data_IF_454695331090
#
_entry.id   IF_454695331090
#
_cell.length_a   1.000
_cell.length_b   1.000
_cell.length_c   1.000
_cell.angle_alpha   90.00
_cell.angle_beta   90.00
_cell.angle_gamma   90.00
#
_symmetry.space_group_name_H-M   'P 1'
#
loop_
_entity.id
_entity.type
_entity.pdbx_description
1 polymer ?
#
# COMPACT_ATOMS: atom_id res chain seq x y z
N UNK A 1 -12.94 -4.10 -0.29
CA UNK A 1 -11.59 -5.04 -0.22
C UNK A 1 -11.12 -4.89 1.07
N UNK A 2 -10.46 -5.97 1.64
CA UNK A 2 -10.47 -5.88 3.10
C UNK A 2 -8.77 -5.39 3.17
N UNK A 3 -8.88 -4.29 3.69
CA UNK A 3 -6.83 -4.20 3.53
C UNK A 3 -6.23 -4.80 4.90
N UNK A 4 -5.05 -5.71 4.66
CA UNK A 4 -4.34 -6.45 5.59
C UNK A 4 -2.81 -6.09 5.86
N UNK A 5 -2.23 -5.88 7.10
CA UNK A 5 -0.97 -6.03 7.28
C UNK A 5 0.13 -7.09 5.93
N UNK A 6 0.89 -6.93 5.71
CA UNK A 6 1.31 -7.67 4.96
C UNK A 6 1.47 -7.63 3.80
N UNK A 7 -0.47 -6.99 3.03
CA UNK A 7 -1.15 -6.48 1.68
C UNK A 7 0.17 -5.71 0.66
N UNK A 8 -0.01 -5.93 -0.44
CA UNK A 8 0.05 -4.70 -1.24
C UNK A 8 -0.54 -4.40 -2.00
N UNK A 9 -1.33 -2.61 -1.39
CA UNK A 9 -3.12 -2.12 -2.14
C UNK A 9 -1.82 -1.51 -3.17
N UNK A 10 -3.33 -1.32 -4.16
CA UNK A 10 -2.42 -0.09 -5.37
C UNK A 10 -4.02 1.24 -5.24
N UNK A 11 -3.35 2.19 -4.66
CA UNK A 11 -4.16 3.56 -4.32
C UNK A 11 -4.16 4.44 -5.21
N UNK A 12 -4.96 5.20 -5.85
CA UNK A 12 -4.81 5.98 -7.03
C UNK A 12 -5.84 7.52 -6.50
N UNK A 13 -4.53 8.37 -6.34
CA UNK A 13 -4.81 9.90 -5.82
C UNK A 13 -5.96 10.31 -6.59
N UNK A 14 -6.76 11.83 -6.24
CA UNK A 14 -7.29 12.80 -7.28
C UNK A 14 -6.37 13.45 -8.22
N UNK A 15 -6.62 13.32 -9.13
CA UNK A 15 -5.76 13.64 -10.37
C UNK A 15 -4.70 13.12 -10.70
N UNK A 16 -4.27 11.96 -10.60
CA UNK A 16 -3.03 11.28 -10.04
C UNK A 16 -3.62 10.42 -12.07
N UNK A 17 -2.51 10.18 -12.74
CA UNK A 17 -2.73 9.34 -13.90
C UNK A 17 -2.42 8.01 -13.44
N UNK A 18 -1.35 7.57 -12.44
CA UNK A 18 -0.67 6.42 -12.26
C UNK A 18 -1.54 6.45 -10.57
N UNK A 19 -1.48 4.93 -10.62
CA UNK A 19 -1.50 3.79 -9.49
C UNK A 19 -0.28 3.89 -8.88
N UNK A 20 -0.61 3.92 -7.19
CA UNK A 20 0.52 3.70 -6.64
C UNK A 20 0.46 2.09 -5.59
N UNK A 21 1.33 1.88 -5.03
CA UNK A 21 1.70 0.90 -4.74
C UNK A 21 1.89 1.22 -2.96
N UNK A 22 1.34 0.58 -2.22
CA UNK A 22 1.60 1.02 -1.09
C UNK A 22 1.73 -0.73 -0.05
N UNK A 23 3.16 -1.23 0.48
CA UNK A 23 2.99 -2.13 1.52
C UNK A 23 2.64 -1.63 2.79
N UNK A 24 1.32 -2.41 3.19
CA UNK A 24 0.65 -2.24 4.46
C UNK A 24 1.16 -2.84 5.14
N UNK A 25 1.48 -2.36 6.06
CA UNK A 25 3.13 -2.65 7.37
C UNK A 25 2.09 -2.85 8.48
N UNK A 26 1.65 -2.41 9.40
CA UNK A 26 0.58 -2.52 10.58
C UNK A 26 -0.66 -1.60 10.61
N UNK A 27 -1.47 -1.66 11.30
CA UNK A 27 -2.91 -1.30 11.53
C UNK A 27 -2.44 -0.31 12.82
N UNK A 28 -2.66 1.47 12.20
CA UNK A 28 -2.67 2.12 13.34
C UNK A 28 -4.26 2.50 14.03
N UNK A 29 -4.74 2.44 13.01
CA UNK A 29 -6.53 2.47 13.68
C UNK A 29 -7.77 2.37 12.56
N UNK A 30 -8.68 1.55 12.81
CA UNK A 30 -9.63 1.46 11.79
C UNK A 30 -9.00 1.54 10.53
N UNK A 31 -9.29 1.73 9.49
CA UNK A 31 -8.72 1.95 8.17
C UNK A 31 -7.23 2.45 8.22
N UNK A 32 -6.60 3.08 8.80
CA UNK A 32 -5.71 3.61 8.89
C UNK A 32 -4.29 2.69 8.69
N UNK A 33 -3.28 2.70 8.20
CA UNK A 33 -2.43 1.88 8.10
C UNK A 33 -0.80 2.44 7.98
N UNK A 34 0.17 2.18 8.80
CA UNK A 34 1.52 2.27 8.50
C UNK A 34 2.14 1.75 7.22
N UNK A 35 2.09 2.62 6.32
CA UNK A 35 2.23 2.06 4.54
C UNK A 35 3.85 2.87 4.47
N UNK A 36 4.38 1.52 4.00
CA UNK A 36 5.83 1.92 3.08
C UNK A 36 5.43 1.85 1.28
N UNK A 37 6.04 3.58 0.90
CA UNK A 37 6.04 3.67 -0.83
C UNK A 37 7.62 3.15 -1.47
N UNK A 38 7.03 2.75 -2.74
CA UNK A 38 8.15 2.43 -3.67
C UNK A 38 9.53 3.36 -3.24
N UNK A 39 9.37 4.28 -2.53
CA UNK A 39 10.69 5.21 -2.30
C UNK A 39 11.08 4.61 -0.88
N UNK A 40 10.62 3.97 -0.13
CA UNK A 40 10.91 3.45 1.05
C UNK A 40 10.70 4.54 2.16
N UNK A 41 9.55 5.36 2.04
CA UNK A 41 9.44 6.90 3.23
C UNK A 41 8.03 5.88 3.52
N UNK A 42 8.01 5.80 4.68
CA UNK A 42 6.81 5.71 5.90
C UNK A 42 5.54 6.66 6.33
N UNK A 43 4.40 6.50 6.45
CA UNK A 43 3.04 7.43 7.31
C UNK A 43 2.68 6.89 7.17
N UNK A 44 1.61 7.00 7.81
CA UNK A 44 -0.11 6.36 7.94
C UNK A 44 -1.22 7.24 7.39
N UNK A 45 -1.75 6.31 6.48
CA UNK A 45 -2.91 6.46 5.35
C UNK A 45 -4.07 5.70 5.20
N UNK A 46 -5.02 6.02 5.37
CA UNK A 46 -6.43 5.96 5.66
C UNK A 46 -6.57 4.95 4.11
N UNK A 47 -6.82 3.63 4.18
CA UNK A 47 -6.66 2.69 3.27
C UNK A 47 -8.15 2.04 3.31
N UNK A 48 -8.85 3.33 2.79
CA UNK A 48 -10.58 3.16 2.72
C UNK A 48 -10.80 4.42 1.52
N UNK A 49 -12.30 3.84 0.52
CA UNK A 49 -12.74 4.91 -0.32
C UNK A 49 -13.74 5.72 0.64
N UNK A 50 -13.62 6.02 1.76
CA UNK A 50 -13.61 7.30 2.47
C UNK A 50 -12.50 8.54 2.61
N UNK A 51 -11.47 7.79 2.43
CA UNK A 51 -10.50 9.00 2.26
C UNK A 51 -10.83 9.82 0.95
N UNK A 52 -11.05 11.09 1.28
CA UNK A 52 -11.33 12.02 0.06
C UNK A 52 -10.20 12.18 -0.98
N UNK A 53 -8.89 11.40 -0.49
CA UNK A 53 -7.51 11.90 -1.56
C UNK A 53 -7.92 10.60 -2.64
N UNK A 54 -8.30 9.90 -2.39
CA UNK A 54 -8.36 8.42 -3.22
C UNK A 54 -9.39 8.56 -3.65
N UNK A 55 -9.03 8.43 -5.71
CA UNK A 55 -9.75 8.23 -6.82
C UNK A 55 -9.97 6.64 -6.86
N UNK A 56 -9.27 5.88 -5.87
CA UNK A 56 -9.45 4.66 -6.57
C UNK A 56 -8.76 3.32 -5.26
N UNK A 57 -9.07 2.45 -5.09
CA UNK A 57 -8.54 1.29 -4.31
C UNK A 57 -8.36 0.16 -4.69
N UNK A 58 -7.61 -0.70 -5.16
CA UNK A 58 -7.41 -1.79 -5.36
C UNK A 58 -6.47 -2.68 -4.37
N UNK A 59 -6.40 -4.40 -5.05
CA UNK A 59 -5.53 -4.92 -4.62
C UNK A 59 -5.00 -5.86 -5.84
N UNK A 60 -3.57 -6.06 -6.10
CA UNK A 60 -3.59 -7.32 -6.56
C UNK A 60 -4.30 -8.50 -6.58
N UNK A 61 -4.31 -9.46 -7.82
CA UNK A 61 -5.53 -10.89 -7.76
C UNK A 61 -4.61 -11.83 -7.16
N UNK A 62 -5.09 -12.67 -6.62
CA UNK A 62 -4.44 -13.68 -5.83
C UNK A 62 -3.31 -14.54 -6.69
N UNK A 63 -3.52 -14.17 -8.05
CA UNK A 63 -2.14 -14.77 -8.50
C UNK A 63 -0.75 -13.93 -9.25
N UNK A 64 -1.47 -12.88 -8.24
CA UNK A 64 -0.29 -11.51 -8.69
C UNK A 64 -0.57 -11.01 -9.52
N UNK A 65 -1.96 -11.12 -10.60
CA UNK A 65 -2.00 -10.57 -11.77
C UNK A 65 -2.76 -9.33 -10.90
N UNK A 66 -2.37 -8.20 -12.14
CA UNK A 66 -3.23 -7.14 -11.86
C UNK A 66 -4.55 -6.96 -12.41
N UNK A 67 -5.52 -6.11 -11.47
CA UNK A 67 -6.71 -6.03 -11.69
C UNK A 67 -7.02 -4.98 -12.88
N UNK A 68 -8.00 -5.72 -13.81
CA UNK A 68 -8.27 -5.24 -14.88
C UNK A 68 -8.31 -3.44 -14.78
N UNK A 69 -8.26 -2.70 -15.90
CA UNK A 69 -8.22 -1.44 -15.93
C UNK A 69 -6.67 -0.81 -15.39
N UNK A 70 -6.02 -1.85 -14.57
CA UNK A 70 -5.08 -1.09 -14.29
C UNK A 70 -3.67 -1.71 -15.04
N UNK A 71 -3.25 -0.66 -16.26
CA UNK A 71 -1.84 -0.75 -16.88
C UNK A 71 -0.93 -1.28 -16.38
N UNK A 72 -0.01 -1.60 -17.14
CA UNK A 72 1.76 -2.19 -16.23
C UNK A 72 2.35 -0.54 -16.21
N UNK A 73 2.20 0.45 -17.67
CA UNK A 73 3.21 1.38 -17.30
C UNK A 73 2.00 2.58 -16.75
N UNK A 74 1.33 2.60 -16.30
CA UNK A 74 -0.07 3.00 -14.66
C UNK A 74 0.65 2.68 -13.70
N UNK A 75 1.92 2.07 -13.30
CA UNK A 75 2.00 1.80 -11.32
C UNK A 75 3.16 2.44 -11.63
N UNK A 76 3.41 3.41 -10.01
CA UNK A 76 4.03 2.98 -10.01
C UNK A 76 4.40 2.47 -8.38
N UNK A 77 5.48 0.97 -8.73
CA UNK A 77 5.16 0.34 -7.57
C UNK A 77 6.78 -0.27 -7.38
N UNK A 78 7.05 -0.96 -6.16
CA UNK A 78 8.04 -1.85 -5.82
C UNK A 78 8.81 -1.84 -7.31
N UNK A 79 10.96 -1.62 -6.71
CA UNK A 79 11.60 -2.81 -7.34
C UNK A 79 11.00 -4.08 -6.43
N UNK A 80 11.59 -5.54 -6.84
CA UNK A 80 11.42 -6.76 -6.42
C UNK A 80 12.12 -6.28 -4.85
N UNK A 81 10.95 -6.58 -4.03
CA UNK A 81 11.66 -7.11 -2.67
C UNK A 81 11.70 -8.34 -2.36
N UNK A 82 12.95 -8.64 -1.49
CA UNK A 82 13.44 -10.03 -0.77
C UNK A 82 12.66 -10.14 0.16
N UNK A 83 12.86 -11.74 0.58
CA UNK A 83 11.98 -11.86 1.53
C UNK A 83 12.26 -11.51 3.17
N UNK A 84 13.56 -10.88 3.17
CA UNK A 84 14.03 -10.07 4.60
C UNK A 84 14.26 -9.21 4.27
N UNK A 85 14.41 -8.33 3.46
CA UNK A 85 14.29 -6.97 3.23
C UNK A 85 12.35 -6.75 3.89
N UNK A 86 11.81 -7.42 3.00
CA UNK A 86 9.93 -7.52 3.40
C UNK A 86 9.95 -7.71 4.86
N UNK A 87 10.88 -9.03 5.74
CA UNK A 87 10.79 -8.64 7.29
C UNK A 87 10.86 -7.55 8.21
N UNK A 88 11.95 -6.84 7.39
CA UNK A 88 12.47 -5.95 8.00
C UNK A 88 11.40 -5.17 8.14
N UNK A 89 10.81 -4.64 6.90
CA UNK A 89 9.91 -3.58 7.12
C UNK A 89 8.76 -3.81 8.11
N UNK A 90 8.31 -5.37 7.72
CA UNK A 90 6.94 -5.63 8.62
C UNK A 90 7.37 -5.16 10.24
N UNK A 91 8.70 -5.55 10.75
CA UNK A 91 8.93 -5.20 12.06
C UNK A 91 8.93 -3.83 12.29
N UNK A 92 9.71 -3.09 11.57
CA UNK A 92 9.65 -1.71 11.57
C UNK A 92 8.60 -1.14 11.79
N UNK A 93 6.90 -1.71 10.95
CA UNK A 93 6.24 -0.54 10.76
C UNK A 93 5.66 -1.18 12.05
N UNK A 94 5.49 -2.17 12.44
CA UNK A 94 5.05 -2.51 14.30
C UNK A 94 5.55 -1.52 14.84
N UNK A 95 6.63 -1.56 14.87
CA UNK A 95 7.63 -0.23 16.06
C UNK A 95 6.61 1.39 15.43
N UNK A 96 6.65 1.38 14.63
CA UNK A 96 6.23 2.73 13.59
C UNK A 96 4.82 2.95 14.38
N UNK A 97 4.25 2.20 14.22
CA UNK A 97 2.49 1.74 14.91
C UNK A 97 1.88 2.59 15.68
N UNK A 98 3.18 1.90 16.64
CA UNK A 98 2.79 2.79 18.38
C UNK A 98 3.13 4.20 18.63
N UNK A 99 3.85 4.50 17.88
CA UNK A 99 4.25 6.01 17.96
C UNK A 99 3.24 7.18 17.16
N UNK A 100 2.94 6.73 15.82
CA UNK A 100 1.12 7.39 15.39
C UNK A 100 0.41 7.82 16.36
#
# INVERSE_FOLDING_TARGET
MTAVAGHVVLVRYHGAQMWHERLLLAVVSGPEFVVVTPTWDYFAEEIAMTNPDLSGLTQYLPDGTRPQGVGPHHVFGFAAIDAIHYQHLMVEGEHTSVMM
#
